data_IF_817839944656
#
_entry.id   IF_817839944656
#
_cell.length_a   1.000
_cell.length_b   1.000
_cell.length_c   1.000
_cell.angle_alpha   90.00
_cell.angle_beta   90.00
_cell.angle_gamma   90.00
#
_symmetry.space_group_name_H-M   'P 1'
#
loop_
_entity.id
_entity.type
_entity.pdbx_description
1 polymer ?
#
# COMPACT_ATOMS: atom_id res chain seq x y z
N UNK A 1 35.03 12.78 23.33
CA UNK A 1 34.20 12.82 22.40
C UNK A 1 33.77 11.50 21.54
N UNK A 2 32.81 10.56 22.35
CA UNK A 2 32.25 9.46 21.62
C UNK A 2 31.30 9.71 20.36
N UNK A 3 32.49 8.86 19.52
CA UNK A 3 31.71 9.13 18.09
C UNK A 3 30.09 8.59 18.65
N UNK A 4 28.87 9.51 18.00
CA UNK A 4 27.80 8.99 18.01
C UNK A 4 27.75 8.44 16.25
N UNK A 5 27.83 7.27 16.10
CA UNK A 5 27.85 6.75 15.14
C UNK A 5 26.03 6.70 14.45
N UNK A 6 25.68 8.11 13.87
CA UNK A 6 24.38 8.39 13.41
C UNK A 6 24.56 7.69 11.94
N UNK A 7 23.62 6.66 11.90
CA UNK A 7 23.40 5.85 10.73
C UNK A 7 22.79 6.97 9.61
N UNK A 8 23.58 7.01 8.49
CA UNK A 8 23.53 8.57 7.68
C UNK A 8 22.24 8.39 6.96
N UNK A 9 21.09 7.70 7.17
CA UNK A 9 19.91 7.17 6.93
C UNK A 9 19.17 8.17 7.44
N UNK A 10 18.46 9.06 6.78
CA UNK A 10 17.93 10.24 7.20
C UNK A 10 16.24 9.61 7.56
N UNK A 11 15.12 9.95 8.58
CA UNK A 11 14.07 9.40 8.64
C UNK A 11 13.24 9.94 7.45
N UNK A 12 12.59 9.02 6.72
CA UNK A 12 10.75 9.14 6.14
C UNK A 12 10.61 10.07 6.59
N UNK A 13 9.89 11.07 5.67
CA UNK A 13 8.52 11.78 5.69
C UNK A 13 7.65 10.81 5.86
N UNK A 14 6.36 11.11 6.91
CA UNK A 14 5.17 10.00 7.19
C UNK A 14 3.98 10.34 6.05
N UNK A 15 3.65 9.33 5.95
CA UNK A 15 2.35 9.75 5.18
C UNK A 15 1.14 10.09 5.78
N UNK A 16 0.73 10.52 6.65
CA UNK A 16 0.28 11.42 7.52
C UNK A 16 0.55 12.88 7.42
N UNK A 17 1.62 12.95 7.41
CA UNK A 17 2.77 14.21 6.93
C UNK A 17 2.38 14.83 5.02
N UNK A 18 2.57 13.73 4.24
CA UNK A 18 2.49 13.40 2.91
C UNK A 18 1.01 14.40 3.01
N UNK A 19 -0.22 13.47 3.37
CA UNK A 19 -1.23 13.71 2.93
C UNK A 19 -2.24 14.69 3.90
N UNK A 20 -0.86 15.93 4.84
CA UNK A 20 -1.91 17.03 4.43
C UNK A 20 -1.08 18.18 4.19
N UNK A 21 -0.27 17.88 3.43
CA UNK A 21 0.82 18.77 2.53
C UNK A 21 -0.05 18.99 1.25
N UNK A 22 -1.10 17.71 0.83
CA UNK A 22 -1.81 17.89 -0.77
C UNK A 22 -3.38 17.89 -0.39
N UNK A 23 -3.84 18.26 -1.15
CA UNK A 23 -5.46 18.14 -0.99
C UNK A 23 -5.86 17.01 -1.69
N UNK A 24 -4.99 16.52 -2.45
CA UNK A 24 -5.19 14.99 -3.00
C UNK A 24 -3.88 14.41 -3.47
N UNK A 25 -3.49 13.32 -2.86
CA UNK A 25 -2.42 12.53 -3.05
C UNK A 25 -2.55 11.31 -3.99
N UNK A 26 -1.29 11.76 -4.92
CA UNK A 26 -0.99 10.71 -6.33
C UNK A 26 -0.21 9.57 -5.39
N UNK A 27 -0.41 8.00 -6.11
CA UNK A 27 0.57 7.45 -5.35
C UNK A 27 0.60 5.96 -6.36
N UNK A 28 1.57 4.91 -6.41
CA UNK A 28 1.30 3.67 -7.02
C UNK A 28 2.35 2.83 -6.43
N UNK A 29 1.88 1.66 -6.46
CA UNK A 29 2.05 0.63 -5.94
C UNK A 29 3.71 0.08 -6.78
N UNK A 30 4.56 -0.42 -6.34
CA UNK A 30 5.70 -1.47 -7.33
C UNK A 30 5.70 -2.42 -6.72
N UNK A 31 5.99 -3.80 -7.72
CA UNK A 31 6.57 -4.94 -7.16
C UNK A 31 8.10 -5.13 -7.07
N UNK A 32 8.40 -5.31 -6.25
CA UNK A 32 10.10 -5.64 -6.31
C UNK A 32 10.45 -6.58 -6.97
N UNK A 33 11.85 -7.12 -7.68
CA UNK A 33 12.14 -7.88 -8.78
C UNK A 33 12.34 -9.53 -7.90
N UNK A 34 11.46 -10.35 -8.19
CA UNK A 34 11.92 -11.82 -8.19
C UNK A 34 13.12 -12.48 -7.84
N UNK A 35 13.42 -13.11 -7.74
CA UNK A 35 14.56 -13.84 -7.41
C UNK A 35 16.07 -12.72 -7.72
N UNK A 36 15.87 -11.48 -7.04
CA UNK A 36 16.92 -10.78 -7.95
C UNK A 36 17.13 -9.93 -9.22
N UNK A 37 16.74 -10.89 -9.99
CA UNK A 37 16.33 -10.09 -11.50
C UNK A 37 15.64 -9.19 -11.55
N UNK A 38 16.11 -8.15 -13.17
CA UNK A 38 15.64 -7.46 -13.71
C UNK A 38 15.23 -5.50 -12.28
N UNK A 39 16.11 -5.81 -11.48
CA UNK A 39 16.27 -4.70 -10.68
C UNK A 39 16.34 -3.44 -11.48
N UNK A 40 17.15 -3.39 -12.24
CA UNK A 40 17.03 -2.03 -13.66
C UNK A 40 15.57 -1.86 -13.77
N UNK A 41 15.00 -2.53 -14.61
CA UNK A 41 13.43 -2.19 -14.66
C UNK A 41 12.38 -1.65 -13.94
N UNK A 42 12.57 -2.64 -12.09
CA UNK A 42 11.97 -1.94 -11.24
C UNK A 42 12.42 -0.44 -11.31
N UNK A 43 13.97 0.00 -10.96
CA UNK A 43 14.06 1.27 -10.71
C UNK A 43 13.26 2.16 -11.70
N UNK A 44 13.67 1.77 -13.59
CA UNK A 44 13.48 2.02 -14.47
C UNK A 44 11.74 3.02 -14.12
N UNK A 45 10.76 1.71 -14.01
CA UNK A 45 8.97 1.80 -13.40
C UNK A 45 8.98 3.03 -11.95
N UNK A 46 9.81 3.01 -11.16
CA UNK A 46 10.07 4.11 -10.15
C UNK A 46 9.98 5.25 -10.80
N UNK A 47 10.77 5.19 -11.26
CA UNK A 47 11.22 7.10 -11.92
C UNK A 47 10.72 7.35 -12.83
N UNK A 48 9.99 6.18 -13.88
CA UNK A 48 8.76 6.95 -14.34
C UNK A 48 7.65 7.43 -13.91
N UNK A 49 7.04 6.45 -12.78
CA UNK A 49 5.94 7.03 -12.01
C UNK A 49 6.29 8.08 -11.24
N UNK A 50 7.66 8.53 -10.51
CA UNK A 50 7.54 9.61 -9.70
C UNK A 50 7.54 10.98 -10.75
N UNK A 51 8.73 10.43 -12.15
CA UNK A 51 8.02 11.87 -13.03
C UNK A 51 6.98 12.28 -13.75
N UNK A 52 5.97 11.15 -13.77
CA UNK A 52 4.57 11.59 -13.82
C UNK A 52 3.94 11.99 -12.62
N UNK A 53 4.33 12.22 -11.28
CA UNK A 53 3.65 12.84 -10.93
C UNK A 53 3.27 12.00 -9.10
N UNK A 54 3.64 10.98 -8.98
CA UNK A 54 3.47 10.03 -7.84
C UNK A 54 4.22 10.77 -6.79
N UNK A 55 3.46 10.99 -5.78
CA UNK A 55 4.03 11.73 -4.56
C UNK A 55 5.16 11.24 -2.97
N UNK A 56 4.12 9.86 -3.68
CA UNK A 56 4.94 8.66 -3.03
C UNK A 56 4.18 7.06 -3.43
N UNK A 57 5.36 5.95 -3.02
CA UNK A 57 5.00 4.76 -3.53
C UNK A 57 5.11 4.09 -2.39
N UNK A 58 4.36 2.66 -3.05
CA UNK A 58 4.35 1.52 -1.88
C UNK A 58 5.25 0.57 -2.73
N UNK A 59 5.96 -0.98 -1.80
CA UNK A 59 6.73 -1.52 -2.05
C UNK A 59 5.98 -3.31 -1.68
N UNK A 60 5.83 -3.63 -2.15
CA UNK A 60 4.85 -5.02 -2.00
C UNK A 60 6.19 -6.15 -1.44
N UNK A 61 5.52 -6.75 -0.34
CA UNK A 61 6.34 -8.36 0.23
C UNK A 61 5.56 -9.40 0.37
N UNK A 62 6.17 -10.05 -0.41
CA UNK A 62 5.61 -11.32 -1.02
C UNK A 62 4.07 -11.62 -1.47
N UNK A 63 3.78 -10.37 -2.30
CA UNK A 63 2.29 -10.66 -3.10
C UNK A 63 1.94 -11.99 -3.54
N UNK A 64 0.74 -11.79 -3.53
CA UNK A 64 0.34 -13.13 -3.69
C UNK A 64 0.96 -14.86 -3.50
N UNK A 65 0.99 -14.69 -2.03
CA UNK A 65 2.66 -15.96 -1.85
C UNK A 65 3.41 -15.98 -2.45
N UNK A 66 4.13 -14.99 -3.18
CA UNK A 66 5.70 -15.05 -3.56
C UNK A 66 7.01 -14.96 -2.87
N UNK A 67 7.66 -15.33 -3.20
CA UNK A 67 8.96 -14.56 -2.42
C UNK A 67 8.89 -13.30 -1.64
N UNK A 68 9.47 -13.16 -0.45
CA UNK A 68 9.22 -12.16 0.31
C UNK A 68 10.56 -10.89 0.44
N UNK A 69 11.42 -11.58 -0.81
CA UNK A 69 12.65 -10.48 -0.17
C UNK A 69 12.59 -9.42 -1.64
N UNK A 70 13.75 -8.22 -1.02
CA UNK A 70 13.76 -7.38 -2.07
C UNK A 70 13.06 -5.91 -1.46
N UNK A 71 11.95 -5.93 -1.22
CA UNK A 71 11.08 -5.34 -0.40
C UNK A 71 11.52 -3.93 0.16
N UNK A 72 12.70 -3.78 1.52
CA UNK A 72 13.52 -3.00 1.87
C UNK A 72 14.12 -2.40 1.17
N UNK A 73 15.58 -3.06 0.31
CA UNK A 73 16.32 -2.53 -0.68
C UNK A 73 15.84 -1.04 -1.40
N UNK A 74 14.76 -2.35 -1.90
CA UNK A 74 13.84 -1.18 -2.72
C UNK A 74 12.87 -0.13 -2.44
N UNK A 75 12.82 -0.04 -1.15
CA UNK A 75 11.70 0.75 -0.50
C UNK A 75 13.10 1.94 -0.34
N UNK A 76 14.26 1.68 0.32
CA UNK A 76 15.55 2.21 0.84
C UNK A 76 15.74 3.52 -0.77
N UNK A 77 16.07 3.08 -2.30
CA UNK A 77 15.92 2.92 -2.56
C UNK A 77 15.21 4.23 -3.53
N UNK A 78 13.94 3.77 -3.26
CA UNK A 78 12.89 5.07 -3.27
C UNK A 78 13.10 6.29 -2.80
N UNK A 79 13.38 6.15 -1.14
CA UNK A 79 13.59 7.32 -0.42
C UNK A 79 15.04 7.67 -0.47
N UNK A 80 16.29 6.95 -0.69
CA UNK A 80 17.27 8.07 -1.10
C UNK A 80 17.61 8.03 -2.15
N UNK A 81 17.06 7.18 -3.27
CA UNK A 81 18.04 7.72 -4.48
C UNK A 81 16.84 8.82 -5.25
N UNK A 82 15.05 8.90 -5.27
CA UNK A 82 14.05 9.65 -5.73
C UNK A 82 13.95 10.56 -5.01
N UNK A 83 14.36 10.80 -3.37
CA UNK A 83 13.96 11.50 -2.52
C UNK A 83 12.39 11.79 -2.20
N UNK A 84 11.60 10.51 -2.88
CA UNK A 84 10.03 10.91 -2.51
C UNK A 84 9.61 9.35 -1.26
N UNK A 85 8.93 9.81 -0.29
CA UNK A 85 8.58 8.64 0.93
C UNK A 85 7.91 7.66 -0.32
N UNK A 86 8.32 6.70 1.12
CA UNK A 86 7.94 5.14 0.29
C UNK A 86 7.57 4.68 1.74
N UNK A 87 6.45 3.83 1.35
CA UNK A 87 6.14 2.72 2.17
C UNK A 87 6.38 1.53 2.16
N UNK A 88 6.64 0.76 2.82
CA UNK A 88 7.42 -0.60 2.91
C UNK A 88 6.16 -1.67 3.34
N UNK A 89 5.37 -2.17 2.60
CA UNK A 89 4.41 -3.39 2.49
C UNK A 89 5.48 -4.13 3.59
N UNK A 90 4.83 -4.61 4.98
CA UNK A 90 5.33 -5.73 5.98
C UNK A 90 4.56 -6.72 6.41
N UNK A 91 4.53 -7.68 6.27
CA UNK A 91 3.89 -9.07 6.36
C UNK A 91 4.46 -9.76 7.54
N UNK A 92 3.73 -10.41 8.38
CA UNK A 92 4.10 -11.41 9.43
C UNK A 92 3.74 -12.97 9.14
N UNK A 93 3.39 -13.40 8.04
CA UNK A 93 3.34 -14.81 7.46
C UNK A 93 4.52 -15.26 7.79
N UNK A 94 4.43 -16.40 8.55
CA UNK A 94 5.67 -17.24 8.46
C UNK A 94 7.06 -17.03 9.77
N UNK A 95 6.19 -15.60 10.63
CA UNK A 95 7.24 -15.18 10.89
C UNK A 95 6.98 -15.15 12.65
N UNK A 96 8.11 -15.27 13.73
CA UNK A 96 7.91 -14.80 15.16
C UNK A 96 7.37 -13.69 15.39
N UNK A 97 7.17 -13.51 16.55
CA UNK A 97 7.11 -12.14 17.23
C UNK A 97 9.02 -11.45 16.98
N UNK A 98 9.93 -12.49 17.75
CA UNK A 98 11.27 -12.00 17.56
C UNK A 98 11.67 -11.37 16.05
N UNK A 99 11.35 -12.61 15.26
CA UNK A 99 11.38 -12.05 13.75
C UNK A 99 11.14 -10.85 13.18
N UNK A 100 10.17 -10.78 13.49
CA UNK A 100 8.73 -9.24 13.19
C UNK A 100 9.76 -8.10 13.90
N UNK A 101 10.13 -8.12 15.29
CA UNK A 101 10.86 -6.97 15.68
C UNK A 101 12.65 -6.74 15.14
N UNK A 102 13.22 -7.70 14.75
CA UNK A 102 14.25 -7.50 14.73
C UNK A 102 14.36 -7.16 12.95
N UNK A 103 13.11 -7.45 12.06
CA UNK A 103 13.38 -6.87 10.59
C UNK A 103 12.76 -5.30 10.80
N UNK A 104 11.91 -4.85 11.51
CA UNK A 104 11.48 -3.37 11.94
C UNK A 104 12.50 -3.13 12.32
N UNK A 105 13.42 -3.25 13.08
CA UNK A 105 14.39 -2.53 13.47
C UNK A 105 15.41 -2.15 12.11
N UNK A 106 15.28 -2.92 11.40
CA UNK A 106 16.55 -2.88 10.08
C UNK A 106 15.70 -1.60 9.23
N UNK A 107 14.46 -1.50 9.11
CA UNK A 107 13.52 -0.65 8.62
C UNK A 107 13.71 0.78 9.13
N UNK A 108 13.97 0.41 10.55
CA UNK A 108 13.65 1.93 11.25
C UNK A 108 15.35 2.00 11.11
N UNK A 109 16.59 1.95 11.48
CA UNK A 109 17.87 1.92 10.92
C UNK A 109 18.20 2.33 9.68
N UNK A 110 17.73 1.78 8.58
CA UNK A 110 17.45 2.46 6.87
C UNK A 110 16.93 3.62 6.62
N UNK A 111 15.77 4.33 8.00
CA UNK A 111 15.38 5.43 7.92
C UNK A 111 13.51 5.08 7.25
N UNK A 112 13.45 4.17 7.04
CA UNK A 112 12.22 3.61 6.82
C UNK A 112 11.17 3.87 7.65
N UNK A 113 9.80 4.56 7.35
CA UNK A 113 8.81 5.41 8.40
C UNK A 113 7.78 4.61 8.26
N UNK A 114 7.33 4.37 7.07
CA UNK A 114 5.93 3.79 6.65
C UNK A 114 6.00 2.63 6.38
N UNK A 115 5.08 1.97 7.09
CA UNK A 115 4.96 0.16 7.34
C UNK A 115 4.04 -0.26 6.98
N UNK A 116 2.65 -0.44 5.71
CA UNK A 116 2.25 -1.51 5.29
C UNK A 116 1.61 -2.37 6.24
N UNK A 117 1.08 -2.81 7.28
CA UNK A 117 1.04 -4.16 7.88
C UNK A 117 0.21 -4.40 7.73
N UNK A 118 0.56 -5.89 7.10
CA UNK A 118 -0.30 -6.51 6.53
C UNK A 118 0.28 -8.32 7.05
N UNK A 119 -1.10 -9.37 7.20
CA UNK A 119 -0.80 -10.74 7.58
C UNK A 119 0.22 -11.26 6.77
N UNK A 120 0.09 -11.08 5.15
CA UNK A 120 0.42 -11.67 3.79
C UNK A 120 -0.52 -12.61 3.32
N UNK A 121 -0.10 -12.73 2.20
CA UNK A 121 -1.17 -14.35 1.21
C UNK A 121 -0.56 -15.64 2.13
N UNK A 122 -1.50 -16.89 1.88
CA UNK A 122 -0.69 -17.96 2.31
C UNK A 122 0.12 -18.34 0.80
N UNK A 123 1.13 -19.01 0.97
CA UNK A 123 2.09 -19.21 -0.18
C UNK A 123 1.50 -20.11 -0.98
N UNK A 124 1.94 -19.45 -2.41
CA UNK A 124 1.40 -20.07 -3.65
C UNK A 124 1.18 -21.47 -3.71
N UNK A 125 0.12 -22.19 -3.98
CA UNK A 125 -0.73 -23.22 -3.98
C UNK A 125 -1.25 -24.00 -2.96
N UNK A 126 -1.14 -23.32 -1.71
CA UNK A 126 -1.59 -23.52 -0.32
C UNK A 126 -2.94 -22.87 -0.19
N UNK A 127 -3.73 -23.73 0.00
CA UNK A 127 -5.54 -23.22 0.34
C UNK A 127 -5.73 -23.54 1.60
N UNK A 128 -4.75 -24.02 2.47
CA UNK A 128 -5.28 -24.33 3.84
C UNK A 128 -3.74 -23.77 4.84
N UNK A 129 -3.31 -22.41 4.65
CA UNK A 129 -2.23 -22.39 5.52
C UNK A 129 -2.78 -21.96 6.77
N UNK A 130 -2.05 -22.50 8.19
CA UNK A 130 -2.07 -21.73 9.29
C UNK A 130 -0.48 -20.82 9.80
N UNK A 131 -0.79 -19.36 10.48
CA UNK A 131 0.25 -19.28 11.23
C UNK A 131 1.10 -20.01 11.77
N UNK A 132 2.43 -19.96 12.09
CA UNK A 132 3.10 -20.86 13.02
C UNK A 132 2.41 -19.98 14.60
N UNK A 133 2.44 -21.47 15.08
CA UNK A 133 1.91 -21.47 17.04
C UNK A 133 2.45 -20.31 17.56
N UNK A 134 3.26 -19.58 17.59
CA UNK A 134 3.94 -18.29 17.93
C UNK A 134 3.97 -16.94 17.15
N UNK A 135 3.20 -17.29 16.04
CA UNK A 135 3.38 -16.16 14.94
C UNK A 135 2.49 -15.58 15.03
N UNK A 136 1.69 -14.67 14.23
CA UNK A 136 0.39 -13.96 14.17
C UNK A 136 -0.44 -14.23 13.44
N UNK A 137 -1.58 -14.27 14.12
CA UNK A 137 -3.08 -14.66 13.01
C UNK A 137 -3.58 -13.40 12.10
N UNK A 138 -3.29 -12.55 12.65
CA UNK A 138 -3.80 -11.02 12.45
C UNK A 138 -3.11 -10.06 11.76
N UNK A 139 -3.06 -9.31 10.96
CA UNK A 139 -2.60 -8.03 11.12
C UNK A 139 -2.55 -7.03 11.60
N UNK A 140 -3.63 -7.06 13.00
CA UNK A 140 -4.13 -6.39 13.74
C UNK A 140 -3.06 -6.47 15.01
N UNK A 141 -2.35 -7.69 15.22
CA UNK A 141 -1.53 -8.34 16.16
C UNK A 141 -0.28 -7.85 15.71
N UNK A 142 -0.03 -7.76 14.92
CA UNK A 142 1.39 -7.17 13.98
C UNK A 142 1.37 -5.47 14.51
N UNK A 143 0.05 -4.69 14.00
CA UNK A 143 -0.13 -3.24 14.39
C UNK A 143 0.03 -3.48 15.39
N UNK A 144 -0.25 -4.29 16.75
CA UNK A 144 0.43 -3.75 17.92
C UNK A 144 1.88 -3.85 18.55
N UNK A 145 2.42 -4.94 18.02
CA UNK A 145 3.74 -4.98 17.96
C UNK A 145 4.56 -3.78 17.45
N UNK A 146 4.49 -3.32 16.28
CA UNK A 146 4.42 -1.86 15.44
C UNK A 146 4.51 -0.41 16.46
N UNK A 147 3.20 -0.51 17.89
CA UNK A 147 2.51 0.50 18.19
C UNK A 147 3.60 -0.15 19.38
N UNK A 148 3.89 -0.76 20.18
CA UNK A 148 4.66 -1.17 21.51
C UNK A 148 5.98 -0.58 20.72
N UNK A 149 6.59 -1.00 19.97
CA UNK A 149 7.99 -0.02 19.48
C UNK A 149 7.96 0.85 19.47
N UNK A 150 6.91 2.12 19.04
CA UNK A 150 7.08 3.05 19.36
C UNK A 150 7.06 3.79 20.53
N UNK A 151 6.28 3.38 20.98
CA UNK A 151 6.65 3.38 22.68
C UNK A 151 7.96 3.33 23.33
N UNK A 152 8.40 2.34 22.40
CA UNK A 152 10.00 1.68 23.27
C UNK A 152 9.85 0.29 24.25
N UNK A 153 8.43 -0.63 24.38
CA UNK A 153 8.45 -1.30 24.83
C UNK A 153 8.69 -2.89 23.57
N UNK A 154 10.20 -3.17 23.65
CA UNK A 154 10.77 -4.08 23.00
C UNK A 154 9.88 -5.46 23.48
N UNK A 155 10.28 -6.77 22.96
CA UNK A 155 9.95 -7.93 23.62
C UNK A 155 10.74 -8.41 24.45
N UNK A 156 10.60 -9.20 25.47
CA UNK A 156 11.80 -9.70 26.68
C UNK A 156 12.51 -10.52 26.07
N UNK A 157 13.78 -10.50 25.89
CA UNK A 157 14.64 -11.81 26.18
C UNK A 157 14.95 -12.43 26.91
N UNK A 158 14.69 -13.95 26.73
CA UNK A 158 14.92 -14.79 28.19
C UNK A 158 16.36 -15.34 27.57
N UNK A 159 17.21 -15.15 28.48
CA UNK A 159 18.64 -15.65 28.90
C UNK A 159 19.74 -14.71 28.16
N UNK A 160 18.99 -13.11 27.63
CA UNK A 160 20.48 -12.60 27.19
C UNK A 160 20.61 -11.18 28.49
N UNK A 161 21.62 -10.45 28.09
CA UNK A 161 22.20 -8.81 29.21
C UNK A 161 21.13 -8.31 28.92
N UNK A 162 20.19 -8.00 30.00
CA UNK A 162 19.24 -6.44 30.03
C UNK A 162 19.75 -5.48 29.16
N UNK A 163 18.86 -5.41 28.21
CA UNK A 163 19.25 -3.86 27.55
C UNK A 163 18.67 -3.22 28.46
N UNK A 164 19.65 -2.01 29.08
CA UNK A 164 19.06 -0.86 30.12
C UNK A 164 18.48 -0.01 29.40
N UNK A 165 19.11 0.35 27.99
CA UNK A 165 18.14 1.98 27.17
C UNK A 165 18.19 1.17 26.18
N UNK A 166 16.44 1.68 26.01
CA UNK A 166 15.73 1.10 24.58
C UNK A 166 15.27 2.58 23.56
N UNK A 167 15.64 2.52 22.79
CA UNK A 167 14.63 3.74 21.97
C UNK A 167 13.82 3.84 21.28
N UNK A 168 12.45 4.63 20.98
CA UNK A 168 11.58 4.36 20.37
C UNK A 168 11.46 4.44 19.07
N UNK A 169 11.31 3.47 18.41
CA UNK A 169 10.42 3.52 17.34
C UNK A 169 9.95 4.96 16.89
N UNK A 170 9.20 5.28 15.61
CA UNK A 170 8.35 6.33 15.14
C UNK A 170 7.54 5.89 13.48
N UNK A 171 7.41 4.57 13.62
CA UNK A 171 6.53 4.17 12.25
C UNK A 171 5.37 4.56 12.21
N UNK A 172 4.87 5.17 11.23
CA UNK A 172 3.54 5.69 10.58
C UNK A 172 3.05 4.26 9.66
N UNK A 173 1.54 3.57 10.77
CA UNK A 173 1.79 2.47 10.51
C UNK A 173 0.26 2.54 9.80
N UNK A 174 0.01 2.12 8.68
CA UNK A 174 -1.07 1.86 7.82
C UNK A 174 -1.68 0.46 7.60
N UNK A 175 -3.09 0.75 7.60
CA UNK A 175 -3.92 -0.97 7.54
C UNK A 175 -4.47 -1.06 6.26
N UNK A 176 -4.44 -2.16 5.57
CA UNK A 176 -4.91 -2.89 4.63
C UNK A 176 -6.83 -2.75 5.15
N UNK A 177 -7.39 -2.19 4.07
CA UNK A 177 -9.02 -2.35 4.27
C UNK A 177 -9.50 -2.80 3.29
N UNK A 178 -11.19 -3.26 3.31
CA UNK A 178 -11.22 -4.66 2.43
C UNK A 178 -12.70 -4.16 2.24
N UNK A 179 -13.15 -3.46 1.68
CA UNK A 179 -14.72 -2.74 1.14
C UNK A 179 -15.46 -3.71 0.84
N UNK A 180 -15.20 -4.70 0.01
CA UNK A 180 -15.76 -5.40 -0.75
C UNK A 180 -15.91 -7.01 0.26
N UNK A 181 -15.22 -6.88 1.39
CA UNK A 181 -15.30 -8.52 2.43
C UNK A 181 -16.63 -9.02 2.24
N UNK A 182 -17.11 -10.22 1.85
CA UNK A 182 -17.97 -11.15 1.88
C UNK A 182 -18.90 -11.02 2.78
N UNK A 183 -18.45 -10.77 3.76
CA UNK A 183 -19.29 -10.38 5.00
C UNK A 183 -19.30 -9.24 5.46
N UNK A 184 -20.32 -8.43 5.86
CA UNK A 184 -20.37 -7.37 5.92
C UNK A 184 -19.77 -6.42 7.17
N UNK A 185 -20.46 -7.31 8.00
CA UNK A 185 -20.00 -7.16 9.48
C UNK A 185 -18.44 -7.30 9.78
N UNK A 186 -17.67 -8.15 9.05
CA UNK A 186 -16.56 -8.21 9.19
C UNK A 186 -15.79 -7.17 8.14
N UNK A 187 -16.19 -6.75 7.36
CA UNK A 187 -15.15 -5.69 6.56
C UNK A 187 -15.25 -4.59 7.93
N UNK A 188 -15.92 -4.02 8.12
CA UNK A 188 -15.91 -2.79 9.76
C UNK A 188 -14.90 -3.35 10.48
N UNK A 189 -15.42 -4.23 11.11
CA UNK A 189 -14.63 -5.38 12.42
C UNK A 189 -13.16 -4.83 12.60
N UNK A 190 -12.78 -5.59 11.34
CA UNK A 190 -11.05 -6.21 10.81
C UNK A 190 -10.25 -5.21 10.80
N UNK A 191 -11.24 -3.72 10.04
CA UNK A 191 -10.92 -2.56 9.71
C UNK A 191 -10.57 -2.29 11.03
N UNK A 192 -11.55 -1.61 11.86
CA UNK A 192 -11.56 -1.25 13.27
C UNK A 192 -10.55 -2.22 14.05
N UNK A 193 -10.16 -3.35 14.46
CA UNK A 193 -9.39 -3.58 15.06
C UNK A 193 -8.15 -3.46 14.90
N UNK A 194 -7.84 -3.10 13.54
CA UNK A 194 -6.26 -2.48 12.94
C UNK A 194 -6.24 -1.01 13.58
N UNK A 195 -7.11 -0.27 13.28
CA UNK A 195 -7.03 0.99 13.87
C UNK A 195 -6.76 1.35 15.47
N UNK A 196 -7.53 0.32 16.04
CA UNK A 196 -7.97 0.64 17.58
C UNK A 196 -6.45 -0.10 18.35
N UNK A 197 -5.64 -0.77 17.47
CA UNK A 197 -4.38 -1.43 17.53
C UNK A 197 -3.28 -0.50 17.47
N UNK A 198 -3.72 0.75 16.48
CA UNK A 198 -2.63 1.96 16.52
C UNK A 198 -2.48 2.11 15.11
N UNK A 199 -2.84 1.77 13.92
CA UNK A 199 -3.06 2.23 12.33
C UNK A 199 -3.48 3.79 12.59
N UNK A 200 -2.31 4.49 11.44
CA UNK A 200 -2.76 5.88 11.14
C UNK A 200 -3.32 6.52 10.12
N UNK A 201 -3.61 5.26 9.13
CA UNK A 201 -4.29 5.18 7.71
C UNK A 201 -5.15 4.23 7.28
N UNK A 202 -5.71 4.17 6.43
CA UNK A 202 -5.61 3.07 5.42
C UNK A 202 -5.77 2.80 4.05
N UNK A 203 -5.42 1.92 3.20
CA UNK A 203 -5.36 1.79 1.78
C UNK A 203 -7.00 0.52 1.83
N UNK A 204 -7.50 0.78 0.12
CA UNK A 204 -8.41 -0.39 -0.02
C UNK A 204 -7.65 -1.46 -0.70
N UNK A 205 -7.94 -2.51 -0.82
CA UNK A 205 -7.56 -3.65 -2.06
C UNK A 205 -8.79 -2.21 -3.02
N UNK A 206 -8.34 -3.41 -4.09
CA UNK A 206 -8.71 -3.16 -5.45
C UNK A 206 -10.35 -2.58 -5.63
N UNK A 207 -10.47 -1.23 -6.08
CA UNK A 207 -12.05 -0.79 -6.45
C UNK A 207 -12.40 -0.02 -7.33
N UNK A 208 -13.59 -0.22 -8.22
CA UNK A 208 -13.64 0.21 -9.18
C UNK A 208 -15.23 0.96 -9.34
N UNK A 209 -15.74 0.70 -8.31
CA UNK A 209 -17.22 1.37 -7.48
C UNK A 209 -17.20 2.56 -6.43
N UNK A 210 -16.66 4.07 -7.12
CA UNK A 210 -16.51 4.42 -6.20
C UNK A 210 -18.24 5.10 -4.82
N UNK A 211 -19.11 4.07 -5.18
CA UNK A 211 -20.20 4.35 -4.24
C UNK A 211 -19.97 3.52 -3.44
N UNK A 212 -19.31 2.10 -3.78
CA UNK A 212 -18.69 1.03 -2.29
C UNK A 212 -17.77 2.00 -1.40
N UNK A 213 -16.80 2.84 -2.51
CA UNK A 213 -15.79 3.60 -1.49
C UNK A 213 -16.61 4.40 -0.51
N UNK A 214 -17.56 5.69 -1.15
CA UNK A 214 -18.51 6.22 -0.36
C UNK A 214 -19.18 5.67 0.76
N UNK A 215 -19.69 4.42 0.50
CA UNK A 215 -20.51 3.30 1.38
C UNK A 215 -19.66 3.14 2.66
N UNK A 216 -18.08 2.71 2.32
CA UNK A 216 -17.28 2.26 3.62
C UNK A 216 -17.29 3.47 4.49
N UNK A 217 -16.76 4.61 3.55
CA UNK A 217 -16.04 5.90 4.79
C UNK A 217 -17.11 5.82 5.36
N UNK A 218 -18.51 6.62 5.21
CA UNK A 218 -19.34 6.35 5.58
C UNK A 218 -19.57 5.43 6.95
N UNK A 219 -19.59 4.26 6.74
CA UNK A 219 -19.52 3.23 7.78
C UNK A 219 -18.37 3.68 8.90
N UNK A 220 -17.13 4.04 8.58
CA UNK A 220 -16.22 3.77 9.15
C UNK A 220 -16.00 5.06 9.80
N UNK A 221 -16.66 6.17 9.47
CA UNK A 221 -17.31 7.41 10.22
C UNK A 221 -18.07 6.87 11.21
N UNK A 222 -19.35 6.75 11.35
CA UNK A 222 -20.52 6.08 11.82
C UNK A 222 -19.51 5.45 13.23
N UNK A 223 -18.91 4.52 13.01
CA UNK A 223 -18.07 3.36 13.79
C UNK A 223 -16.83 4.56 14.63
N UNK A 224 -16.99 5.55 14.19
CA UNK A 224 -15.94 6.83 14.97
C UNK A 224 -14.04 6.47 14.39
N UNK A 225 -14.25 6.20 13.67
CA UNK A 225 -12.96 5.60 12.44
C UNK A 225 -13.15 7.10 11.86
N UNK A 226 -11.65 7.89 11.79
CA UNK A 226 -11.55 9.09 11.25
C UNK A 226 -10.24 9.26 10.85
N UNK A 227 -9.17 8.30 10.37
CA UNK A 227 -8.02 8.00 10.10
C UNK A 227 -8.79 8.00 8.46
N UNK A 228 -7.70 8.92 7.52
CA UNK A 228 -7.78 8.86 6.21
C UNK A 228 -7.43 7.42 5.23
N UNK A 229 -8.29 7.40 4.69
CA UNK A 229 -8.61 5.91 3.84
C UNK A 229 -7.94 6.31 2.39
N UNK A 230 -6.69 5.97 1.65
CA UNK A 230 -6.92 6.05 0.12
C UNK A 230 -7.11 4.75 -0.72
N UNK A 231 -8.15 5.37 -1.57
CA UNK A 231 -8.67 3.85 -2.14
C UNK A 231 -7.70 3.73 -3.07
N UNK A 232 -7.53 2.38 -3.37
CA UNK A 232 -6.51 1.67 -4.21
C UNK A 232 -7.24 1.19 -5.37
N UNK A 233 -6.91 1.25 -6.38
CA UNK A 233 -7.28 1.37 -8.00
C UNK A 233 -6.25 0.50 -8.91
N UNK A 234 -7.01 0.17 -10.26
CA UNK A 234 -5.95 0.06 -11.20
C UNK A 234 -6.64 0.35 -12.54
N UNK A 235 -5.91 0.55 -13.72
CA UNK A 235 -6.27 1.12 -14.57
C UNK A 235 -7.01 -0.58 -15.44
N UNK A 236 -8.23 -0.52 -15.86
CA UNK A 236 -8.52 -1.66 -16.77
C UNK A 236 -8.21 -1.61 -18.36
N UNK A 237 -7.43 -2.73 -18.86
CA UNK A 237 -7.11 -2.80 -20.03
C UNK A 237 -8.13 -3.31 -21.00
N UNK A 238 -9.20 -4.42 -20.70
CA UNK A 238 -10.07 -5.21 -21.29
C UNK A 238 -11.34 -5.76 -20.46
N UNK A 239 -12.33 -5.93 -20.92
CA UNK A 239 -13.21 -6.72 -20.29
C UNK A 239 -12.89 -8.08 -20.28
N UNK A 240 -12.10 -8.32 -21.06
CA UNK A 240 -11.71 -10.06 -20.71
C UNK A 240 -10.59 -9.99 -19.05
N UNK A 241 -10.04 -8.84 -19.00
CA UNK A 241 -8.90 -8.89 -17.90
C UNK A 241 -10.13 -8.28 -17.03
N UNK A 242 -10.76 -7.23 -16.76
CA UNK A 242 -11.71 -6.87 -15.43
C UNK A 242 -12.27 -8.32 -15.53
N UNK A 243 -12.64 -8.97 -15.75
CA UNK A 243 -13.61 -9.82 -15.67
C UNK A 243 -12.81 -11.03 -14.65
N UNK A 244 -11.77 -11.18 -15.15
CA UNK A 244 -10.49 -12.53 -14.54
C UNK A 244 -10.33 -11.62 -13.80
N UNK A 245 -10.20 -9.86 -12.95
CA UNK A 245 -9.74 -9.60 -11.95
C UNK A 245 -10.82 -9.94 -11.04
N UNK A 246 -11.59 -8.96 -11.65
CA UNK A 246 -13.18 -9.32 -10.50
C UNK A 246 -13.24 -10.53 -9.76
N UNK A 247 -12.96 -11.44 -10.70
CA UNK A 247 -13.51 -13.15 -10.19
C UNK A 247 -11.83 -13.55 -9.16
N UNK A 248 -11.02 -13.38 -9.60
CA UNK A 248 -9.93 -13.13 -8.76
C UNK A 248 -9.59 -12.85 -7.00
N UNK A 249 -9.72 -11.15 -7.33
CA UNK A 249 -9.98 -10.38 -5.99
C UNK A 249 -11.09 -10.27 -5.39
N UNK A 250 -12.41 -10.81 -6.16
CA UNK A 250 -13.60 -10.68 -5.45
C UNK A 250 -14.54 -8.97 -5.39
N UNK A 251 -13.79 -8.33 -6.82
CA UNK A 251 -14.06 -7.19 -6.78
C UNK A 251 -15.26 -6.54 -7.73
N UNK A 252 -16.18 -5.66 -7.19
CA UNK A 252 -16.58 -5.21 -8.24
C UNK A 252 -16.96 -4.31 -9.10
N UNK A 253 -16.91 -4.81 -10.59
CA UNK A 253 -16.93 -3.92 -11.56
C UNK A 253 -17.82 -3.34 -12.34
N UNK A 254 -18.24 -1.91 -12.17
CA UNK A 254 -19.83 -1.37 -12.83
C UNK A 254 -19.69 -1.89 -14.23
N UNK A 255 -20.99 -2.61 -14.58
CA UNK A 255 -21.51 -2.96 -15.64
C UNK A 255 -21.09 -2.24 -16.93
N UNK A 256 -21.54 -0.44 -16.52
CA UNK A 256 -21.25 0.55 -17.21
C UNK A 256 -19.77 0.61 -17.80
N UNK A 257 -19.12 0.50 -16.77
CA UNK A 257 -17.22 0.15 -17.04
C UNK A 257 -16.88 -0.83 -17.84
N UNK A 258 -17.68 -2.31 -17.43
CA UNK A 258 -17.25 -3.13 -18.79
C UNK A 258 -17.53 -3.10 -19.86
N UNK A 259 -18.85 -2.34 -20.32
CA UNK A 259 -19.35 -2.40 -21.71
C UNK A 259 -18.51 -1.24 -22.47
N UNK A 260 -18.03 -0.49 -21.63
CA UNK A 260 -16.74 0.60 -22.18
C UNK A 260 -15.69 0.42 -22.68
N UNK A 261 -15.43 -0.84 -21.42
CA UNK A 261 -14.16 -1.67 -22.33
C UNK A 261 -14.15 -2.66 -23.54
N UNK A 262 -13.00 -2.42 -24.44
CA UNK A 262 -12.72 -3.31 -25.59
C UNK A 262 -12.61 -4.70 -24.39
N UNK A 263 -13.26 -6.09 -25.61
CA UNK A 263 -13.41 -7.41 -25.39
C UNK A 263 -11.90 -7.58 -25.04
N UNK A 264 -10.89 -7.54 -25.93
CA UNK A 264 -9.64 -8.15 -25.50
C UNK A 264 -8.61 -7.35 -25.44
N UNK A 265 -7.39 -7.27 -25.11
CA UNK A 265 -6.32 -6.44 -24.95
C UNK A 265 -5.79 -6.43 -26.75
N UNK A 266 -6.00 -6.76 -27.56
CA UNK A 266 -5.64 -7.16 -29.23
C UNK A 266 -6.54 -6.23 -29.95
N UNK A 267 -8.10 -6.00 -29.52
CA UNK A 267 -8.83 -4.93 -30.43
C UNK A 267 -8.41 -3.76 -30.58
N UNK A 268 -7.60 -2.97 -30.21
CA UNK A 268 -7.08 -2.04 -29.74
C UNK A 268 -6.56 -0.96 -31.09
N UNK A 269 -7.96 -0.55 -31.81
CA UNK A 269 -7.27 0.79 -32.59
C UNK A 269 -6.52 2.03 -31.94
N UNK A 270 -6.03 2.66 -32.47
CA UNK A 270 -4.77 3.12 -31.68
C UNK A 270 -6.06 4.50 -30.47
N UNK A 271 -7.00 4.62 -30.41
CA UNK A 271 -8.15 5.54 -29.18
C UNK A 271 -7.79 4.61 -28.32
N UNK A 272 -7.87 3.49 -28.53
CA UNK A 272 -8.58 2.43 -26.85
C UNK A 272 -7.09 2.70 -25.36
N UNK A 273 -6.26 3.08 -25.91
CA UNK A 273 -5.41 3.39 -24.52
C UNK A 273 -5.88 4.72 -23.58
N UNK A 274 -6.39 5.44 -24.72
CA UNK A 274 -7.24 6.63 -24.19
C UNK A 274 -8.05 6.89 -23.64
N UNK A 275 -8.88 5.78 -23.92
CA UNK A 275 -10.18 5.51 -23.84
C UNK A 275 -10.45 4.96 -22.31
N UNK A 276 -9.33 3.88 -22.11
CA UNK A 276 -9.20 3.00 -20.74
C UNK A 276 -8.72 4.44 -19.41
N UNK A 277 -7.79 5.33 -20.15
CA UNK A 277 -7.63 6.31 -18.79
C UNK A 277 -8.49 7.25 -18.79
N UNK A 278 -9.39 7.96 -19.68
CA UNK A 278 -10.33 7.95 -19.58
C UNK A 278 -11.65 7.29 -18.42
N UNK A 279 -11.98 6.00 -18.35
CA UNK A 279 -12.75 5.65 -17.38
C UNK A 279 -11.91 5.85 -15.94
N UNK A 280 -10.74 5.71 -16.06
CA UNK A 280 -9.66 6.35 -14.44
C UNK A 280 -10.27 6.78 -14.35
N UNK A 281 -10.27 8.25 -14.96
CA UNK A 281 -9.97 9.65 -14.70
C UNK A 281 -11.35 9.84 -14.32
N UNK A 282 -12.21 9.59 -14.56
CA UNK A 282 -13.69 9.65 -14.66
C UNK A 282 -14.19 8.62 -12.69
N UNK A 283 -13.59 7.64 -12.65
CA UNK A 283 -13.41 6.92 -11.63
C UNK A 283 -12.75 7.61 -10.07
N UNK A 284 -11.45 8.54 -10.85
CA UNK A 284 -10.99 9.34 -9.80
C UNK A 284 -11.84 10.60 -9.49
N UNK A 285 -11.91 11.01 -10.51
CA UNK A 285 -13.05 12.12 -9.85
C UNK A 285 -14.34 11.89 -8.95
N UNK A 286 -14.57 10.73 -9.21
CA UNK A 286 -15.87 10.38 -8.34
C UNK A 286 -15.55 10.44 -6.88
N UNK A 287 -14.33 9.89 -6.82
CA UNK A 287 -13.48 9.67 -5.48
C UNK A 287 -12.81 10.90 -4.83
N UNK A 288 -12.76 11.71 -5.42
CA UNK A 288 -11.94 13.13 -5.09
C UNK A 288 -13.45 14.00 -4.23
N UNK A 289 -15.12 13.66 -5.40
CA UNK A 289 -16.07 14.09 -4.89
C UNK A 289 -16.64 13.69 -3.54
N UNK A 290 -16.45 12.07 -3.17
CA UNK A 290 -16.52 11.25 -1.71
C UNK A 290 -15.32 11.09 -0.99
N UNK A 291 -14.83 12.36 -1.13
CA UNK A 291 -14.04 13.27 -0.07
C UNK A 291 -12.36 12.32 0.03
N UNK A 292 -12.17 11.03 -1.05
CA UNK A 292 -10.59 10.42 -0.73
C UNK A 292 -9.24 11.75 -0.71
N UNK A 293 -8.82 11.03 0.04
CA UNK A 293 -7.68 12.18 0.13
C UNK A 293 -6.59 12.17 -1.13
N UNK A 294 -6.78 10.85 -1.32
CA UNK A 294 -5.27 10.60 -2.53
C UNK A 294 -6.30 9.57 -3.20
N UNK A 295 -5.10 8.67 -3.96
CA UNK A 295 -5.48 7.57 -5.00
C UNK A 295 -4.13 6.81 -4.63
N UNK A 296 -4.19 4.98 -4.81
CA UNK A 296 -3.11 4.63 -4.54
C UNK A 296 -3.69 3.47 -6.21
N UNK A 297 -2.69 3.55 -6.72
CA UNK A 297 -2.66 2.93 -8.02
C UNK A 297 -1.39 1.58 -8.32
N UNK A 298 -2.66 0.37 -8.26
CA UNK A 298 -2.09 -0.81 -8.53
C UNK A 298 -1.15 -0.99 -9.86
N UNK A 299 0.47 -0.67 -9.93
CA UNK A 299 0.44 -1.06 -11.50
C UNK A 299 0.91 -2.15 -11.84
N UNK A 300 1.61 -3.28 -10.75
CA UNK A 300 1.80 -4.50 -10.97
C UNK A 300 3.17 -4.47 -11.37
N UNK A 301 3.16 -4.65 -13.07
CA UNK A 301 4.30 -4.44 -13.99
C UNK A 301 4.02 -3.79 -15.28
N UNK A 302 2.85 -3.20 -15.69
CA UNK A 302 3.09 -2.43 -16.58
C UNK A 302 2.78 -0.67 -16.43
N UNK A 303 3.62 0.00 -16.67
CA UNK A 303 3.88 1.58 -16.46
C UNK A 303 2.77 1.87 -18.08
N UNK A 304 2.80 1.74 -18.60
CA UNK A 304 2.05 2.30 -20.20
C UNK A 304 0.58 2.95 -19.70
N UNK A 305 -0.20 2.38 -19.00
CA UNK A 305 -1.14 3.50 -18.45
C UNK A 305 -1.17 4.27 -17.29
N UNK A 306 -0.54 3.72 -16.56
CA UNK A 306 -0.36 4.34 -15.33
C UNK A 306 0.88 5.63 -15.64
N UNK A 307 1.91 5.75 -16.77
CA UNK A 307 2.48 6.90 -16.23
C UNK A 307 1.21 7.96 -17.31
N UNK A 308 0.56 7.71 -18.23
CA UNK A 308 -0.01 9.26 -18.46
C UNK A 308 -1.18 9.28 -17.68
N UNK A 309 -2.02 8.34 -17.01
CA UNK A 309 -2.67 8.93 -16.08
C UNK A 309 -2.46 9.61 -14.95
N UNK A 310 -1.32 8.97 -14.54
CA UNK A 310 -0.80 10.20 -13.64
C UNK A 310 -0.64 11.42 -14.29
N UNK A 311 0.35 11.54 -14.94
CA UNK A 311 0.62 12.96 -15.72
C UNK A 311 -0.65 13.89 -15.90
N UNK A 312 -1.87 13.08 -16.60
CA UNK A 312 -3.11 13.94 -16.07
C UNK A 312 -3.43 14.42 -15.16
N UNK A 313 -3.81 13.69 -14.36
CA UNK A 313 -3.67 13.77 -12.53
C UNK A 313 -3.44 14.81 -12.38
N UNK A 314 -2.12 14.70 -12.26
CA UNK A 314 -1.07 15.60 -11.62
C UNK A 314 -1.08 17.44 -12.58
N UNK A 315 -1.47 17.50 -14.04
CA UNK A 315 -1.44 18.68 -14.53
C UNK A 315 -2.77 18.96 -14.81
N UNK A 316 -3.88 18.58 -13.91
CA UNK A 316 -5.44 19.32 -13.13
C UNK A 316 -4.83 19.79 -11.75
N UNK A 317 -3.97 19.46 -11.04
CA UNK A 317 -4.13 19.43 -10.28
C UNK A 317 -2.96 21.04 -10.06
N UNK A 318 -2.57 21.32 -10.64
CA UNK A 318 -1.58 22.36 -10.96
C UNK A 318 -2.29 23.51 -11.69
N UNK A 319 -3.70 22.95 -11.92
CA UNK A 319 -4.26 24.47 -12.51
C UNK A 319 -5.82 24.91 -11.63
N UNK A 320 -5.85 23.54 -11.03
CA UNK A 320 -6.75 24.00 -9.42
C UNK A 320 -6.05 24.86 -8.51
N UNK A 321 -4.71 24.79 -8.06
CA UNK A 321 -3.78 25.41 -7.40
C UNK A 321 -3.93 26.83 -7.95
N UNK A 322 -4.12 27.38 -8.94
CA UNK A 322 -3.55 28.84 -9.95
C UNK A 322 -4.65 29.16 -9.33
#
# INVERSE_FOLDING_TARGET
MPLRMVFPFKPDLKLTEVLKQHSFTLSAEVIPPRNGAEQGKVLEQIQSLIGAGAQFLSVTKGAGGSLRGGSLPIAQAIKEQFKVPCIAHFTCRDLTPQDVENQLIDHHYFGIRNILALRGDPPDGIQEWKPRESGYHYAYELIEQIRKLNGGDYLKRVGGPQVTYQESTDFCIGAAAYPEHPVDEERLRFFKLKIDAGAHYGITDMLFDPEIYARFVDSCTKSGISVPILPGTRILKSRTQARKMAAKFRVTIPESTLRALPESEGETSTAAPSYNIELFLNLVDKLKKYGAPGIHLYVISDTKGAVPALQQLAAAQKQDSK
#
